data_IF_944672703711
#
_entry.id   IF_944672703711
#
_cell.length_a   1.000
_cell.length_b   1.000
_cell.length_c   1.000
_cell.angle_alpha   90.00
_cell.angle_beta   90.00
_cell.angle_gamma   90.00
#
_symmetry.space_group_name_H-M   'P 1'
#
loop_
_entity.id
_entity.type
_entity.pdbx_description
1 polymer ?
#
# COMPACT_ATOMS: atom_id res chain seq x y z
N UNK A 1 -1.99 -8.53 8.71
CA UNK A 1 -1.47 -8.06 10.07
C UNK A 1 -0.21 -7.31 9.44
N UNK A 2 -0.41 -6.28 10.35
CA UNK A 2 1.05 -5.46 9.94
C UNK A 2 1.84 -5.59 11.16
N UNK A 3 3.04 -5.07 10.95
CA UNK A 3 3.73 -5.37 12.33
C UNK A 3 4.78 -3.69 12.10
N UNK A 4 5.06 -3.40 13.45
CA UNK A 4 5.96 -2.36 13.64
C UNK A 4 5.23 -0.83 13.24
N UNK A 5 3.74 -0.71 13.40
CA UNK A 5 3.27 0.02 13.51
C UNK A 5 3.90 1.49 14.56
N UNK A 6 4.24 2.70 14.29
CA UNK A 6 4.61 3.45 15.27
C UNK A 6 3.55 3.78 16.26
N UNK A 7 3.72 4.59 17.24
CA UNK A 7 3.29 4.36 18.22
C UNK A 7 2.27 5.74 18.06
N UNK A 8 1.05 6.15 18.48
CA UNK A 8 -0.36 6.86 17.75
C UNK A 8 -0.78 7.00 16.77
N UNK A 9 -0.16 6.01 15.94
CA UNK A 9 -0.85 5.53 14.76
C UNK A 9 -2.37 5.59 14.68
N UNK A 10 -3.07 6.28 13.85
CA UNK A 10 -4.53 5.95 14.05
C UNK A 10 -5.30 5.61 12.87
N UNK A 11 -4.10 5.77 11.41
CA UNK A 11 -4.67 5.25 9.84
C UNK A 11 -3.65 4.81 9.69
N UNK A 12 -3.58 4.09 8.24
CA UNK A 12 -2.19 3.41 7.48
C UNK A 12 -3.24 3.94 6.24
N UNK A 13 -2.53 3.84 5.23
CA UNK A 13 -2.51 4.29 3.87
C UNK A 13 -1.92 3.40 2.74
N UNK A 14 -2.45 2.24 1.81
CA UNK A 14 -1.80 1.48 0.87
C UNK A 14 -1.60 1.74 -0.43
N UNK A 15 -0.87 2.02 -1.24
CA UNK A 15 -0.69 2.40 -2.95
C UNK A 15 0.26 1.06 -3.37
N UNK A 16 -1.01 1.16 -4.27
CA UNK A 16 0.52 0.12 -5.74
C UNK A 16 0.52 1.08 -6.78
N UNK A 17 2.19 0.96 -7.03
CA UNK A 17 2.32 1.66 -8.19
C UNK A 17 3.54 0.56 -9.37
N UNK A 18 3.12 0.78 -10.81
CA UNK A 18 3.79 0.27 -11.02
C UNK A 18 4.99 1.11 -11.56
N UNK A 19 6.27 0.27 -11.25
CA UNK A 19 7.67 1.03 -11.78
C UNK A 19 7.61 1.42 -13.09
N UNK A 20 7.45 0.62 -13.64
CA UNK A 20 7.94 0.52 -15.22
C UNK A 20 6.42 1.53 -16.15
N UNK A 21 5.33 1.53 -15.46
CA UNK A 21 4.62 2.53 -15.84
C UNK A 21 4.10 3.50 -14.83
N UNK A 22 4.58 5.06 -14.31
CA UNK A 22 4.19 5.34 -12.85
C UNK A 22 2.84 6.02 -13.44
N UNK A 23 2.04 6.64 -14.80
CA UNK A 23 1.18 7.19 -15.04
C UNK A 23 -0.12 6.09 -14.40
N UNK A 24 0.16 5.05 -14.25
CA UNK A 24 -0.97 3.74 -14.68
C UNK A 24 -1.84 4.18 -13.06
N UNK A 25 -3.03 4.44 -12.65
CA UNK A 25 -3.28 4.60 -11.43
C UNK A 25 -3.95 2.98 -11.11
N UNK A 26 -3.09 2.15 -10.44
CA UNK A 26 -3.38 0.88 -9.83
C UNK A 26 -3.81 0.72 -8.78
N UNK A 27 -3.93 1.84 -8.08
CA UNK A 27 -4.85 2.56 -6.84
C UNK A 27 -4.61 2.14 -5.65
N UNK A 28 -5.30 1.70 -4.50
CA UNK A 28 -4.63 1.36 -2.95
C UNK A 28 -6.13 1.77 -2.57
N UNK A 29 -5.60 2.17 -0.88
CA UNK A 29 -6.86 2.44 0.04
C UNK A 29 -6.80 3.76 0.20
N UNK A 30 -8.31 4.25 0.51
CA UNK A 30 -8.31 5.55 1.29
C UNK A 30 -7.16 5.17 2.52
N UNK A 31 -7.76 5.96 3.87
CA UNK A 31 -7.33 6.23 5.16
C UNK A 31 -8.36 4.96 5.69
N UNK A 32 -7.30 3.78 6.04
CA UNK A 32 -8.33 2.94 6.25
C UNK A 32 -7.82 3.07 8.25
N UNK A 33 -8.34 3.00 9.08
CA UNK A 33 -8.59 3.51 10.63
C UNK A 33 -7.75 2.36 11.35
N UNK A 34 -6.99 2.44 12.14
CA UNK A 34 -5.95 1.29 13.03
C UNK A 34 -6.02 1.53 14.15
N UNK A 35 -6.47 0.00 14.73
CA UNK A 35 -6.23 -0.72 15.75
C UNK A 35 -5.12 -0.63 16.54
N UNK A 36 -4.59 -0.95 17.52
CA UNK A 36 -3.33 -0.74 17.79
C UNK A 36 -2.82 -2.27 17.53
N UNK A 37 -3.56 -3.26 17.21
CA UNK A 37 -3.72 -4.66 16.45
C UNK A 37 -2.82 -4.65 15.06
N UNK A 38 -2.87 -3.84 14.81
CA UNK A 38 -2.36 -3.90 13.01
C UNK A 38 -3.00 -4.53 12.19
N UNK A 39 -4.56 -5.07 12.61
CA UNK A 39 -5.27 -5.69 11.45
C UNK A 39 -5.66 -4.91 10.38
N UNK A 40 -5.86 -5.54 8.97
CA UNK A 40 -6.53 -4.33 7.93
C UNK A 40 -7.53 -5.54 7.76
N UNK A 41 -9.00 -5.63 7.86
CA UNK A 41 -9.74 -6.71 7.15
C UNK A 41 -9.73 -6.67 5.74
N UNK A 42 -10.00 -8.19 5.17
CA UNK A 42 -9.97 -8.34 4.06
C UNK A 42 -11.50 -7.94 3.25
N UNK A 43 -11.01 -7.05 2.03
CA UNK A 43 -12.09 -5.88 1.53
C UNK A 43 -12.28 -4.56 1.77
N UNK A 44 -10.61 -4.08 2.57
CA UNK A 44 -11.10 -2.98 3.22
C UNK A 44 -11.10 -1.79 2.66
N UNK A 45 -10.41 -2.37 1.14
CA UNK A 45 -9.49 -1.63 -0.23
C UNK A 45 -9.62 -2.39 -1.39
N UNK A 46 -9.70 -1.80 -2.63
CA UNK A 46 -9.91 -2.88 -3.84
C UNK A 46 -8.55 -1.52 -4.51
N UNK A 47 -8.10 -2.73 -5.75
CA UNK A 47 -6.81 -2.61 -6.31
C UNK A 47 -6.57 -2.78 -7.73
N UNK A 48 -6.21 -2.67 -8.84
CA UNK A 48 -6.00 -3.07 -10.06
C UNK A 48 -4.82 -3.95 -10.09
N UNK A 49 -5.25 -4.99 -10.17
CA UNK A 49 -3.90 -5.88 -10.46
C UNK A 49 -2.86 -6.09 -11.45
N UNK A 50 -1.94 -6.49 -10.78
CA UNK A 50 -0.78 -6.28 -12.01
C UNK A 50 -0.99 -6.69 -13.30
N UNK A 51 -1.30 -6.52 -14.61
CA UNK A 51 -1.79 -6.69 -16.09
C UNK A 51 -0.53 -6.70 -16.79
N UNK A 52 0.77 -6.52 -16.76
CA UNK A 52 1.78 -5.92 -17.61
C UNK A 52 1.09 -6.04 -19.33
N UNK A 53 0.96 -5.48 -20.15
CA UNK A 53 0.88 -5.39 -21.43
C UNK A 53 1.51 -6.38 -22.37
N UNK A 54 2.68 -6.05 -21.68
CA UNK A 54 4.04 -6.67 -22.36
C UNK A 54 5.36 -7.22 -21.23
N UNK A 55 6.15 -8.09 -21.35
CA UNK A 55 7.16 -8.57 -20.47
C UNK A 55 7.04 -8.49 -19.25
N UNK A 56 7.94 -7.99 -18.34
CA UNK A 56 7.74 -8.12 -16.87
C UNK A 56 7.85 -6.91 -16.29
N UNK A 57 7.17 -6.41 -15.40
CA UNK A 57 7.47 -4.99 -14.68
C UNK A 57 7.78 -5.04 -13.41
N UNK A 58 8.15 -4.46 -12.52
CA UNK A 58 8.68 -4.02 -10.76
C UNK A 58 6.80 -3.17 -10.42
N UNK A 59 6.62 -3.84 -9.53
CA UNK A 59 5.33 -3.11 -8.96
C UNK A 59 5.78 -2.84 -7.33
N UNK A 60 5.43 -2.08 -6.64
CA UNK A 60 5.90 -1.28 -5.52
C UNK A 60 4.50 -1.02 -4.69
N UNK A 61 4.17 -1.95 -3.57
CA UNK A 61 3.09 -1.40 -2.49
C UNK A 61 4.11 -0.04 -1.38
N UNK A 62 3.33 0.52 -0.83
CA UNK A 62 3.72 1.92 -0.42
C UNK A 62 2.52 1.78 0.87
N UNK A 63 2.84 1.19 2.15
CA UNK A 63 1.83 1.69 3.31
C UNK A 63 2.66 2.92 4.20
N UNK A 64 1.90 4.10 4.34
CA UNK A 64 1.73 5.19 4.77
C UNK A 64 1.33 5.22 6.31
N UNK A 65 1.72 4.37 7.41
CA UNK A 65 1.43 5.12 9.00
C UNK A 65 1.41 6.48 9.23
N UNK A 66 -0.21 6.65 9.25
CA UNK A 66 -0.43 8.52 10.18
C UNK A 66 -1.08 8.44 11.36
N UNK A 67 -0.64 9.92 12.17
CA UNK A 67 -1.37 10.37 13.19
C UNK A 67 -2.43 11.77 12.94
N UNK A 68 -4.02 11.60 12.72
CA UNK A 68 -4.50 12.40 11.50
C UNK A 68 -3.95 12.97 9.98
N UNK A 69 -3.54 14.40 10.32
CA UNK A 69 -2.99 14.44 8.90
C UNK A 69 -0.88 14.37 9.14
N UNK A 70 -0.77 14.23 9.91
CA UNK A 70 0.52 14.07 10.01
C UNK A 70 0.53 12.42 9.34
N UNK A 71 2.29 12.37 8.31
CA UNK A 71 2.90 10.37 8.15
C UNK A 71 3.91 10.42 9.41
N UNK A 72 3.68 9.74 10.10
CA UNK A 72 4.86 8.92 11.09
C UNK A 72 5.90 8.09 9.89
N UNK A 73 5.61 6.85 9.47
CA UNK A 73 6.57 6.44 8.55
C UNK A 73 5.98 5.61 7.34
N UNK A 74 6.68 5.64 6.67
CA UNK A 74 6.42 4.56 5.44
C UNK A 74 7.04 3.29 5.12
N UNK A 75 6.41 1.99 5.04
CA UNK A 75 7.25 0.76 4.17
C UNK A 75 6.67 0.64 2.85
N UNK A 76 8.01 0.13 2.47
CA UNK A 76 7.56 0.07 0.96
C UNK A 76 8.16 -1.65 0.45
N UNK A 77 7.11 -2.38 -0.54
CA UNK A 77 7.87 -3.84 -1.08
C UNK A 77 7.19 -4.18 -2.37
N UNK A 78 8.62 -4.43 -2.59
CA UNK A 78 8.79 -4.43 -4.32
C UNK A 78 8.95 -5.64 -5.20
N UNK A 79 8.19 -6.13 -6.07
CA UNK A 79 7.81 -7.56 -6.45
C UNK A 79 7.85 -7.22 -7.90
N UNK A 80 8.71 -7.73 -8.86
CA UNK A 80 8.60 -8.59 -10.63
C UNK A 80 6.96 -9.05 -10.27
N UNK A 81 6.49 -8.72 -11.65
CA UNK A 81 5.26 -9.32 -12.33
C UNK A 81 5.15 -9.79 -13.91
N UNK A 82 4.60 -10.57 -14.45
CA UNK A 82 4.87 -12.07 -13.65
C UNK A 82 6.40 -13.06 -13.51
N UNK A 83 6.35 -13.82 -12.67
CA UNK A 83 7.54 -14.02 -12.58
C UNK A 83 8.34 -14.71 -13.59
#
# INVERSE_FOLDING_TARGET
MLRGLPEGTTSVQFRLKDLNVPSYNHGGSKRIAMSGDGTVPAGSFTYKSPCPPSGVHTYEWTVTARKGGKVLARATAQRRYPE
#
